data_IF_712321846212
#
_entry.id   IF_712321846212
#
_cell.length_a   1.000
_cell.length_b   1.000
_cell.length_c   1.000
_cell.angle_alpha   90.00
_cell.angle_beta   90.00
_cell.angle_gamma   90.00
#
_symmetry.space_group_name_H-M   'P 1'
#
loop_
_entity.id
_entity.type
_entity.pdbx_description
1 polymer ?
#
# COMPACT_ATOMS: atom_id res chain seq x y z
N UNK A 1 -5.56 23.11 3.63
CA UNK A 1 -7.06 23.36 3.84
C UNK A 1 -7.44 21.60 3.50
N UNK A 2 -8.20 21.18 3.74
CA UNK A 2 -8.69 20.04 3.86
C UNK A 2 -9.77 19.80 2.55
N UNK A 3 -9.92 18.93 1.89
CA UNK A 3 -11.12 18.42 0.81
C UNK A 3 -11.58 17.25 0.60
N UNK A 4 -12.61 17.72 0.20
CA UNK A 4 -13.58 16.01 0.34
C UNK A 4 -13.28 15.43 -0.91
N UNK A 5 -13.46 13.94 -0.97
CA UNK A 5 -13.19 13.49 -2.24
C UNK A 5 -14.72 12.24 -1.98
N UNK A 6 -15.47 12.31 -3.22
CA UNK A 6 -16.52 11.34 -3.12
C UNK A 6 -16.42 10.26 -4.13
N UNK A 7 -16.34 8.89 -3.27
CA UNK A 7 -15.96 7.82 -4.49
C UNK A 7 -17.56 6.88 -4.06
N UNK A 8 -17.77 6.65 -5.47
CA UNK A 8 -19.00 5.35 -5.61
C UNK A 8 -18.30 4.34 -5.54
N UNK A 9 -18.88 3.37 -4.64
CA UNK A 9 -18.34 2.08 -4.43
C UNK A 9 -19.75 1.38 -4.09
N UNK A 10 -19.13 -0.16 -3.89
CA UNK A 10 -20.41 -1.13 -3.30
C UNK A 10 -20.80 -0.98 -2.12
N UNK A 11 -21.87 -1.07 -1.62
CA UNK A 11 -21.96 -0.92 0.07
C UNK A 11 -21.46 -2.28 1.03
N UNK A 12 -21.30 -3.41 0.63
CA UNK A 12 -20.76 -4.13 0.80
C UNK A 12 -19.22 -4.13 1.29
N UNK A 13 -18.60 -3.85 -0.04
CA UNK A 13 -17.20 -3.60 0.10
C UNK A 13 -17.09 -2.35 1.22
N UNK A 14 -17.95 -1.11 0.94
CA UNK A 14 -17.37 -0.42 2.07
C UNK A 14 -17.84 -0.98 3.36
N UNK A 15 -18.47 -1.53 3.51
CA UNK A 15 -18.65 -2.08 5.30
C UNK A 15 -17.73 -3.26 5.66
N UNK A 16 -17.09 -3.80 4.45
CA UNK A 16 -16.17 -5.08 5.14
C UNK A 16 -14.82 -4.44 5.37
N UNK A 17 -14.59 -2.88 4.55
CA UNK A 17 -13.26 -2.51 4.74
C UNK A 17 -13.42 -1.74 6.37
N UNK A 18 -14.77 -0.96 6.43
CA UNK A 18 -14.88 -0.07 7.58
C UNK A 18 -14.54 -1.05 8.79
N UNK A 19 -14.97 -1.94 8.42
CA UNK A 19 -15.12 -3.26 9.72
C UNK A 19 -13.58 -3.35 10.10
N UNK A 20 -12.76 -4.01 9.09
CA UNK A 20 -11.55 -4.42 9.02
C UNK A 20 -10.79 -3.16 9.57
N UNK A 21 -11.05 -1.85 8.92
CA UNK A 21 -10.53 -0.55 9.76
C UNK A 21 -10.55 -0.52 10.97
N UNK A 22 -11.79 -0.68 11.85
CA UNK A 22 -12.16 -0.23 13.22
C UNK A 22 -11.80 -1.93 13.93
N UNK A 23 -11.39 -3.10 13.14
CA UNK A 23 -10.55 -4.15 14.17
C UNK A 23 -9.12 -3.76 14.04
N UNK A 24 -8.42 -3.20 12.96
CA UNK A 24 -7.49 -2.13 13.13
C UNK A 24 -7.05 -0.92 14.52
N UNK A 25 -8.38 -0.58 15.15
CA UNK A 25 -8.16 0.76 15.34
C UNK A 25 -7.98 2.12 14.38
N UNK A 26 -8.35 1.75 13.65
CA UNK A 26 -8.70 3.16 12.52
C UNK A 26 -10.04 3.41 11.64
N UNK A 27 -10.24 4.91 10.96
CA UNK A 27 -11.35 4.97 10.73
C UNK A 27 -11.03 4.33 9.58
N UNK A 28 -12.22 4.32 8.39
CA UNK A 28 -12.15 4.21 7.05
C UNK A 28 -11.18 5.53 6.00
N UNK A 29 -11.46 6.56 6.84
CA UNK A 29 -10.92 7.86 6.43
C UNK A 29 -9.01 7.63 6.29
N UNK A 30 -8.80 7.13 7.91
CA UNK A 30 -7.44 7.00 7.88
C UNK A 30 -6.84 6.03 7.05
N UNK A 31 -7.36 4.79 6.49
CA UNK A 31 -6.78 4.04 5.65
C UNK A 31 -6.50 4.70 4.38
N UNK A 32 -7.76 5.57 3.78
CA UNK A 32 -7.82 5.74 2.10
C UNK A 32 -6.95 7.05 2.65
N UNK A 33 -6.58 8.12 3.69
CA UNK A 33 -5.66 8.78 3.65
C UNK A 33 -4.20 8.17 3.37
N UNK A 34 -3.99 7.46 4.14
CA UNK A 34 -2.62 6.79 4.03
C UNK A 34 -2.31 5.78 2.97
N UNK A 35 -3.53 5.39 2.40
CA UNK A 35 -3.24 5.08 1.15
C UNK A 35 -2.91 5.72 -0.38
N UNK A 36 -3.35 6.71 0.17
CA UNK A 36 -3.37 8.03 -0.77
C UNK A 36 -2.00 8.89 -0.65
N UNK A 37 -1.25 8.52 0.60
CA UNK A 37 0.03 8.97 0.68
C UNK A 37 0.72 8.29 0.60
N UNK A 38 0.75 6.77 0.47
CA UNK A 38 1.75 5.68 0.04
C UNK A 38 1.74 5.59 -1.47
N UNK A 39 0.44 6.38 -2.46
CA UNK A 39 0.38 6.55 -3.59
C UNK A 39 1.23 7.16 -4.08
N UNK A 40 1.41 8.50 -3.42
CA UNK A 40 2.38 9.76 -3.65
C UNK A 40 3.68 9.23 -3.65
N UNK A 41 3.46 9.04 -2.54
CA UNK A 41 5.62 8.26 -1.91
C UNK A 41 6.17 7.51 -3.27
N UNK A 42 5.50 6.49 -3.39
CA UNK A 42 5.73 5.41 -4.01
C UNK A 42 5.91 5.81 -5.37
N UNK A 43 4.93 6.88 -6.16
CA UNK A 43 4.61 7.15 -7.62
C UNK A 43 3.87 5.76 -7.95
N UNK A 44 3.38 5.08 -7.21
CA UNK A 44 3.13 3.58 -8.09
C UNK A 44 1.68 2.51 -6.42
N UNK A 45 1.09 2.22 -6.89
CA UNK A 45 -0.03 1.19 -6.36
C UNK A 45 0.87 -0.44 -5.88
N UNK A 46 0.73 -0.85 -5.25
CA UNK A 46 1.68 -1.54 -4.90
C UNK A 46 -0.07 -2.92 -4.87
N UNK A 47 -0.24 -3.18 -5.76
CA UNK A 47 -1.49 -4.57 -4.85
C UNK A 47 -1.02 -5.91 -4.49
N UNK A 48 -0.95 -6.29 -3.78
CA UNK A 48 -0.03 -7.83 -3.68
C UNK A 48 -1.83 -8.63 -3.20
N UNK A 49 -1.80 -9.52 -3.10
CA UNK A 49 -3.01 -10.60 -2.74
C UNK A 49 -2.75 -11.60 -1.99
N UNK A 50 -1.53 -11.20 -1.39
CA UNK A 50 -0.54 -12.29 -0.66
C UNK A 50 -0.37 -11.44 1.09
N UNK A 51 -0.66 -12.15 1.66
CA UNK A 51 -0.07 -11.89 3.40
C UNK A 51 1.05 -11.44 3.07
N UNK A 52 1.12 -10.47 3.64
CA UNK A 52 2.59 -10.10 4.02
C UNK A 52 3.49 -10.53 4.36
N UNK A 53 3.14 -11.97 4.46
CA UNK A 53 4.04 -12.73 5.56
C UNK A 53 4.68 -13.96 4.32
N UNK A 54 5.06 -13.84 3.13
CA UNK A 54 5.94 -14.78 2.42
C UNK A 54 6.58 -14.01 2.05
N UNK A 55 7.75 -13.53 2.56
CA UNK A 55 9.38 -13.00 2.15
C UNK A 55 10.08 -14.26 1.74
N UNK A 56 9.32 -15.34 1.19
CA UNK A 56 10.19 -16.53 0.78
C UNK A 56 10.31 -17.26 -0.56
N UNK A 57 9.80 -16.28 -1.48
CA UNK A 57 9.89 -16.32 -2.90
C UNK A 57 10.64 -14.96 -3.41
N UNK A 58 11.37 -14.53 -3.24
CA UNK A 58 12.25 -13.99 -4.09
C UNK A 58 14.23 -14.17 -3.82
N UNK A 59 14.64 -15.09 -4.84
CA UNK A 59 15.49 -15.40 -5.30
C UNK A 59 17.05 -14.90 -5.11
N UNK A 60 17.69 -15.86 -4.69
CA UNK A 60 19.09 -15.10 -4.33
C UNK A 60 19.23 -14.10 -3.59
N UNK A 61 19.66 -13.92 -2.93
CA UNK A 61 20.37 -12.89 -2.05
C UNK A 61 20.88 -11.63 -3.00
N UNK A 62 21.75 -11.92 -3.59
CA UNK A 62 22.79 -11.64 -4.53
C UNK A 62 22.34 -10.45 -5.50
N UNK A 63 21.04 -11.23 -6.04
CA UNK A 63 19.87 -10.36 -7.04
C UNK A 63 19.28 -9.18 -6.32
N UNK A 64 18.87 -9.38 -5.38
CA UNK A 64 17.99 -8.48 -4.86
C UNK A 64 19.08 -7.10 -3.80
N UNK A 65 20.50 -7.48 -3.92
CA UNK A 65 21.28 -6.44 -3.17
C UNK A 65 21.61 -5.79 -4.63
N UNK A 66 21.58 -6.71 -5.79
CA UNK A 66 22.59 -6.03 -7.20
C UNK A 66 21.28 -5.03 -7.42
N UNK A 67 20.06 -5.36 -7.72
CA UNK A 67 18.70 -4.13 -8.08
C UNK A 67 18.71 -3.35 -6.93
N UNK A 68 18.84 -3.15 -5.66
CA UNK A 68 18.70 -2.21 -4.68
C UNK A 68 20.29 -1.38 -4.98
N UNK A 69 21.38 -1.78 -5.50
CA UNK A 69 22.50 -0.91 -5.45
C UNK A 69 22.63 -0.66 -6.90
N UNK A 70 22.02 -0.54 -7.81
CA UNK A 70 21.55 -0.37 -9.11
C UNK A 70 20.77 0.84 -9.18
N UNK A 71 19.41 0.63 -7.95
CA UNK A 71 18.66 1.94 -8.03
C UNK A 71 19.20 3.47 -7.25
N UNK A 72 20.36 2.44 -6.23
CA UNK A 72 20.93 3.84 -5.23
C UNK A 72 22.03 4.69 -6.76
N UNK A 73 22.14 3.71 -7.68
CA UNK A 73 23.02 4.52 -8.87
C UNK A 73 22.72 5.46 -9.49
N UNK A 74 21.23 5.49 -9.61
CA UNK A 74 20.47 6.10 -10.68
C UNK A 74 19.96 7.51 -9.99
N UNK A 75 20.11 7.95 -8.64
CA UNK A 75 19.89 8.63 -7.72
C UNK A 75 20.96 9.60 -7.04
N UNK A 76 21.99 9.16 -7.45
CA UNK A 76 23.78 10.00 -7.74
C UNK A 76 23.96 10.88 -8.87
#
# INVERSE_FOLDING_TARGET
MDTTILIKTKKELKNKAKKLAGELGLSLADVVNASLRQFVTNQGINISKIPTETLDEYSNPEEILSGLRESFKEFR
#
